data_IF_018536884809
#
_entry.id   IF_018536884809
#
_cell.length_a   1.000
_cell.length_b   1.000
_cell.length_c   1.000
_cell.angle_alpha   90.00
_cell.angle_beta   90.00
_cell.angle_gamma   90.00
#
_symmetry.space_group_name_H-M   'P 1'
#
loop_
_entity.id
_entity.type
_entity.pdbx_description
1 polymer ?
#
# COMPACT_ATOMS: atom_id res chain seq x y z
N UNK A 1 3.19 -11.63 21.71
CA UNK A 1 3.35 -10.99 23.01
C UNK A 1 4.45 -11.86 23.73
N UNK A 2 4.79 -12.83 23.93
CA UNK A 2 6.16 -13.63 24.55
C UNK A 2 7.47 -12.54 24.51
N UNK A 3 7.62 -12.10 23.28
CA UNK A 3 8.80 -11.59 22.59
C UNK A 3 9.03 -10.14 23.85
N UNK A 4 7.42 -9.49 23.75
CA UNK A 4 7.92 -7.99 24.40
C UNK A 4 7.55 -8.33 25.82
N UNK A 5 6.92 -9.10 26.40
CA UNK A 5 6.53 -9.57 27.96
C UNK A 5 7.78 -10.03 28.34
N UNK A 6 8.83 -10.26 27.79
CA UNK A 6 10.44 -10.99 28.09
C UNK A 6 11.38 -9.97 27.74
N UNK A 7 11.02 -8.77 27.37
CA UNK A 7 12.04 -8.02 26.55
C UNK A 7 13.09 -8.41 25.46
N UNK A 8 12.82 -9.30 24.88
CA UNK A 8 13.53 -9.63 23.85
C UNK A 8 13.30 -9.15 22.35
N UNK A 9 14.14 -8.81 22.01
CA UNK A 9 13.74 -7.95 20.60
C UNK A 9 14.65 -8.98 19.27
N UNK A 10 14.03 -9.63 18.23
CA UNK A 10 14.27 -10.18 17.00
C UNK A 10 13.50 -10.36 15.61
N UNK A 11 13.68 -11.12 14.98
CA UNK A 11 12.73 -11.62 14.45
C UNK A 11 12.84 -13.17 13.55
N UNK A 12 11.31 -13.62 13.68
CA UNK A 12 11.52 -15.03 14.12
C UNK A 12 10.58 -15.41 12.59
N UNK A 13 10.57 -16.26 11.96
CA UNK A 13 10.38 -16.91 10.79
C UNK A 13 9.19 -17.65 11.10
N UNK A 14 8.02 -17.05 10.81
CA UNK A 14 6.54 -18.16 11.63
C UNK A 14 6.17 -18.89 9.93
N UNK A 15 7.01 -18.68 8.78
CA UNK A 15 6.42 -18.92 7.66
C UNK A 15 7.49 -19.85 7.24
N UNK A 16 8.45 -20.90 7.63
CA UNK A 16 9.83 -21.48 7.58
C UNK A 16 9.52 -22.49 6.24
N UNK A 17 8.53 -22.83 6.22
CA UNK A 17 7.94 -24.22 5.48
C UNK A 17 7.73 -23.53 4.10
N UNK A 18 7.71 -22.14 3.54
CA UNK A 18 8.08 -21.68 1.94
C UNK A 18 8.85 -20.38 2.18
N UNK A 19 9.35 -19.68 3.50
CA UNK A 19 10.32 -18.40 3.67
C UNK A 19 11.80 -18.94 4.18
N UNK A 20 12.47 -18.67 3.01
CA UNK A 20 13.92 -18.91 3.67
C UNK A 20 15.00 -17.86 4.10
N UNK A 21 15.60 -18.29 5.20
CA UNK A 21 16.39 -17.17 5.69
C UNK A 21 17.64 -16.15 4.24
N UNK A 22 17.89 -16.80 3.11
CA UNK A 22 18.62 -16.41 2.06
C UNK A 22 17.30 -15.44 0.87
N UNK A 23 15.76 -15.95 1.60
CA UNK A 23 15.04 -15.74 0.15
C UNK A 23 15.08 -16.06 -0.89
N UNK A 24 14.83 -15.78 -2.06
CA UNK A 24 14.67 -16.32 -3.35
C UNK A 24 15.78 -15.57 -3.94
N UNK A 25 17.27 -16.03 -4.26
CA UNK A 25 18.40 -15.15 -4.53
C UNK A 25 18.50 -14.87 -6.23
N UNK A 26 17.57 -15.45 -7.17
CA UNK A 26 17.66 -15.20 -8.52
C UNK A 26 16.26 -14.49 -8.44
N UNK A 27 15.69 -14.08 -7.68
CA UNK A 27 14.57 -13.50 -7.78
C UNK A 27 15.25 -11.81 -7.35
N UNK A 28 15.93 -12.14 -6.40
CA UNK A 28 16.65 -10.92 -5.83
C UNK A 28 18.06 -10.40 -6.95
N UNK A 29 18.76 -11.18 -7.29
CA UNK A 29 19.81 -10.92 -8.39
C UNK A 29 18.54 -10.21 -9.59
N UNK A 30 17.75 -11.21 -10.06
CA UNK A 30 17.03 -10.34 -11.21
C UNK A 30 16.53 -8.75 -11.27
N UNK A 31 16.45 -8.66 -9.96
CA UNK A 31 15.04 -7.52 -9.58
C UNK A 31 16.70 -6.11 -9.52
N UNK A 32 17.67 -6.38 -8.88
CA UNK A 32 18.90 -5.78 -8.66
C UNK A 32 19.15 -5.55 -10.03
N UNK A 33 19.29 -6.25 -10.96
CA UNK A 33 20.01 -5.80 -12.41
C UNK A 33 19.20 -5.00 -12.86
N UNK A 34 17.72 -5.14 -13.20
CA UNK A 34 16.95 -4.22 -13.99
C UNK A 34 16.48 -3.06 -13.75
N UNK A 35 16.16 -2.72 -11.88
CA UNK A 35 16.29 -1.94 -10.87
C UNK A 35 16.88 -1.24 -10.46
N UNK A 36 16.90 -0.17 -10.32
CA UNK A 36 17.43 0.70 -8.69
C UNK A 36 16.40 1.31 -7.66
N UNK A 37 16.74 1.27 -6.89
CA UNK A 37 16.49 2.17 -5.32
C UNK A 37 16.00 3.65 -5.81
N UNK A 38 14.80 3.97 -5.18
CA UNK A 38 14.38 5.22 -5.71
C UNK A 38 13.34 5.89 -4.69
N UNK A 39 13.21 7.17 -4.64
CA UNK A 39 12.55 7.93 -3.46
C UNK A 39 10.78 7.63 -4.20
N UNK A 40 10.21 7.30 -3.59
CA UNK A 40 8.92 7.56 -4.04
C UNK A 40 7.64 7.87 -3.06
N UNK A 41 6.47 8.15 -3.66
CA UNK A 41 5.40 8.95 -3.29
C UNK A 41 4.36 7.59 -3.04
N UNK A 42 4.02 7.62 -1.32
CA UNK A 42 3.16 6.10 -1.43
C UNK A 42 1.88 7.31 -1.10
N UNK A 43 1.24 6.95 -1.87
CA UNK A 43 -0.01 7.72 -1.70
C UNK A 43 -1.34 7.29 -0.51
N UNK A 44 -0.85 8.45 0.45
CA UNK A 44 -2.27 8.32 1.47
C UNK A 44 -0.71 8.22 2.87
N UNK A 45 0.35 8.45 2.23
CA UNK A 45 1.23 8.31 3.46
C UNK A 45 2.43 9.69 2.98
N UNK A 46 2.94 9.74 1.81
CA UNK A 46 3.70 10.90 1.83
C UNK A 46 5.12 10.45 0.80
N UNK A 47 6.01 10.66 0.19
CA UNK A 47 7.39 10.55 0.17
C UNK A 47 8.53 9.63 0.90
N UNK A 48 8.41 8.65 0.00
CA UNK A 48 9.39 7.81 1.48
C UNK A 48 10.57 7.46 0.84
N UNK A 49 11.75 7.48 1.58
CA UNK A 49 13.26 7.86 0.96
C UNK A 49 13.28 6.48 0.65
N UNK A 50 13.90 6.36 -0.67
CA UNK A 50 14.38 4.55 -0.59
C UNK A 50 13.44 2.95 -0.95
N UNK A 51 11.87 4.20 -1.35
CA UNK A 51 10.76 2.94 -1.11
C UNK A 51 10.02 2.85 -2.56
N UNK A 52 11.14 2.80 -3.88
CA UNK A 52 10.47 2.33 -4.42
C UNK A 52 11.36 2.24 -5.27
N UNK A 53 11.25 1.31 -6.76
CA UNK A 53 11.78 0.92 -8.01
C UNK A 53 11.88 1.94 -9.30
N UNK A 54 13.16 1.77 -9.98
CA UNK A 54 13.09 2.46 -11.16
C UNK A 54 13.64 1.76 -11.95
N UNK A 55 13.56 1.82 -13.47
CA UNK A 55 14.57 0.87 -14.12
C UNK A 55 16.06 1.93 -14.49
N UNK A 56 17.37 0.93 -14.36
CA UNK A 56 18.27 1.66 -14.76
C UNK A 56 18.58 1.58 -16.16
N UNK A 57 19.41 2.61 -16.39
CA UNK A 57 19.78 3.15 -17.33
C UNK A 57 19.82 2.15 -18.74
N UNK A 58 20.50 1.24 -18.52
CA UNK A 58 20.26 0.23 -19.12
C UNK A 58 18.88 -0.30 -19.83
N UNK A 59 17.72 -0.47 -19.22
CA UNK A 59 16.30 -0.81 -19.41
C UNK A 59 15.45 0.48 -19.55
N UNK A 60 16.28 1.60 -19.88
CA UNK A 60 15.42 3.11 -20.29
C UNK A 60 14.46 3.15 -21.22
N UNK A 61 14.82 1.92 -21.96
CA UNK A 61 13.98 1.81 -23.73
C UNK A 61 12.85 1.06 -22.99
N UNK A 62 12.76 0.45 -21.93
CA UNK A 62 11.74 -0.01 -21.54
C UNK A 62 10.26 1.12 -21.32
N UNK A 63 10.97 2.06 -20.41
CA UNK A 63 10.34 3.03 -19.74
C UNK A 63 9.23 3.76 -20.27
N UNK A 64 8.05 3.69 -20.33
CA UNK A 64 6.91 4.54 -21.04
C UNK A 64 6.89 6.04 -20.41
N UNK A 65 7.67 6.08 -19.55
CA UNK A 65 7.86 7.98 -19.24
C UNK A 65 8.70 8.32 -19.72
N UNK A 66 9.82 7.73 -20.14
CA UNK A 66 10.66 8.40 -20.96
C UNK A 66 10.11 7.89 -22.55
N UNK A 67 9.59 7.32 -23.16
CA UNK A 67 9.04 6.81 -24.38
C UNK A 67 8.21 8.21 -24.48
N UNK A 68 7.06 8.28 -23.95
CA UNK A 68 5.76 9.25 -24.10
C UNK A 68 6.37 10.06 -23.01
N UNK A 69 6.69 11.39 -23.63
CA UNK A 69 6.67 12.28 -22.38
C UNK A 69 5.59 12.97 -22.68
N UNK A 70 5.15 12.79 -21.50
CA UNK A 70 3.38 13.56 -21.62
C UNK A 70 4.01 14.88 -20.47
N UNK A 71 3.40 15.86 -20.79
CA UNK A 71 3.28 17.15 -19.34
C UNK A 71 2.82 16.86 -18.37
N UNK A 72 3.49 16.65 -17.00
CA UNK A 72 2.76 16.27 -15.53
C UNK A 72 1.84 16.81 -15.76
N UNK A 73 0.66 16.16 -15.68
CA UNK A 73 -0.29 16.54 -15.16
C UNK A 73 -0.40 17.12 -13.49
N UNK A 74 -0.29 17.93 -12.88
CA UNK A 74 -0.86 18.18 -11.82
C UNK A 74 -1.10 16.84 -11.27
N UNK A 75 -0.84 16.19 -10.37
CA UNK A 75 -1.37 14.79 -9.13
C UNK A 75 -2.27 15.79 -8.59
N UNK A 76 -3.77 15.19 -9.17
CA UNK A 76 -5.55 14.97 -8.83
C UNK A 76 -5.06 14.35 -7.40
N UNK A 77 -4.05 15.18 -6.33
CA UNK A 77 -4.40 14.73 -4.88
C UNK A 77 -5.71 15.70 -4.46
N UNK A 78 -6.45 15.38 -4.77
CA UNK A 78 -7.56 15.96 -3.86
C UNK A 78 -7.81 15.29 -2.57
N UNK A 79 -7.03 15.84 -2.02
CA UNK A 79 -6.43 14.88 0.01
C UNK A 79 -7.29 16.33 0.52
N UNK A 80 -7.18 18.08 0.59
CA UNK A 80 -7.44 18.79 1.39
C UNK A 80 -8.92 18.79 1.60
N UNK A 81 -9.82 17.75 0.51
CA UNK A 81 -11.11 17.98 0.62
C UNK A 81 -11.57 16.61 0.63
N UNK A 82 -11.29 16.18 0.63
CA UNK A 82 -12.10 14.59 0.74
C UNK A 82 -12.40 14.32 2.16
N UNK A 83 -13.63 13.41 2.24
CA UNK A 83 -13.94 13.06 3.67
C UNK A 83 -13.33 11.78 3.42
N UNK A 84 -12.86 10.92 2.53
CA UNK A 84 -11.95 9.31 2.98
C UNK A 84 -10.60 9.68 3.67
N UNK A 85 -10.52 9.35 4.92
CA UNK A 85 -9.74 9.28 5.67
C UNK A 85 -8.41 7.73 5.14
N UNK A 86 -8.62 7.43 4.10
CA UNK A 86 -7.96 6.34 3.66
C UNK A 86 -5.91 6.58 3.79
N UNK A 87 -5.25 7.74 4.09
CA UNK A 87 -4.25 7.76 5.03
C UNK A 87 -4.01 7.01 5.83
N UNK A 88 -5.12 7.41 6.92
CA UNK A 88 -4.77 7.16 8.55
C UNK A 88 -5.26 5.89 8.37
N UNK A 89 -5.54 5.37 7.63
CA UNK A 89 -6.03 3.73 7.61
C UNK A 89 -5.07 2.55 7.14
N UNK A 90 -4.62 3.29 6.16
CA UNK A 90 -2.80 2.65 5.50
C UNK A 90 -1.71 2.98 6.51
N UNK A 91 -2.05 3.57 7.42
CA UNK A 91 -1.08 3.92 8.50
C UNK A 91 -0.99 3.04 9.59
N UNK A 92 -2.50 2.48 9.79
CA UNK A 92 -2.39 2.05 11.10
C UNK A 92 -3.32 2.58 12.35
N UNK A 93 -3.25 4.09 11.92
CA UNK A 93 -3.95 4.47 12.80
C UNK A 93 -5.45 4.57 12.79
N UNK A 94 -6.07 4.43 12.03
CA UNK A 94 -7.45 4.10 12.18
C UNK A 94 -7.99 3.02 11.42
N UNK A 95 -9.12 1.99 11.89
CA UNK A 95 -9.79 1.25 11.58
C UNK A 95 -10.86 1.89 10.04
N UNK A 96 -10.72 1.52 9.36
CA UNK A 96 -12.13 1.50 8.32
C UNK A 96 -13.53 1.64 8.59
N UNK A 97 -14.24 1.31 9.76
CA UNK A 97 -15.31 1.58 10.31
C UNK A 97 -14.65 3.38 11.25
N UNK A 98 -14.01 3.39 11.32
CA UNK A 98 -13.75 5.28 11.76
C UNK A 98 -13.71 6.22 10.90
N UNK A 99 -14.28 5.73 9.34
CA UNK A 99 -13.97 6.60 8.26
C UNK A 99 -15.85 7.54 8.16
N UNK A 100 -15.82 8.32 8.35
CA UNK A 100 -17.75 8.64 7.89
C UNK A 100 -18.15 8.22 6.47
N UNK A 101 -16.74 7.94 5.89
CA UNK A 101 -17.88 7.73 4.60
C UNK A 101 -18.34 6.28 4.65
N UNK A 102 -17.04 5.72 5.07
CA UNK A 102 -16.90 3.62 4.97
C UNK A 102 -18.54 3.23 4.88
N UNK A 103 -19.21 2.59 3.66
CA UNK A 103 -20.13 1.44 4.05
C UNK A 103 -21.24 2.43 3.36
N UNK A 104 -21.57 3.58 3.29
CA UNK A 104 -22.68 4.48 3.22
C UNK A 104 -21.64 5.13 1.76
N UNK A 105 -21.38 6.52 1.99
CA UNK A 105 -20.69 6.76 0.75
C UNK A 105 -19.58 6.48 -0.03
N UNK A 106 -19.32 5.78 0.76
CA UNK A 106 -18.02 4.45 0.07
C UNK A 106 -18.00 3.13 -0.01
N UNK A 107 -18.27 2.48 -0.81
CA UNK A 107 -18.50 1.17 -0.52
C UNK A 107 -17.96 0.29 -2.08
N UNK A 108 -18.05 -0.75 -2.37
CA UNK A 108 -17.35 -1.39 -3.63
C UNK A 108 -17.84 -0.80 -4.72
N UNK A 109 -19.12 -0.40 -5.32
CA UNK A 109 -19.81 0.33 -5.71
C UNK A 109 -19.30 1.68 -6.55
N UNK A 110 -18.73 2.68 -5.33
CA UNK A 110 -18.60 3.66 -5.10
C UNK A 110 -17.58 3.62 -4.64
N UNK A 111 -16.71 3.67 -4.70
CA UNK A 111 -14.96 4.40 -3.86
C UNK A 111 -14.76 5.16 -3.74
N UNK A 112 -14.28 5.87 -2.84
CA UNK A 112 -13.66 7.12 -2.38
C UNK A 112 -12.08 7.12 -2.41
N UNK A 113 -11.68 5.92 -1.57
CA UNK A 113 -9.98 5.78 -1.29
C UNK A 113 -9.52 4.54 -2.22
N UNK A 114 -8.35 4.18 -2.60
CA UNK A 114 -7.95 2.96 -2.88
C UNK A 114 -7.97 1.92 -2.31
N UNK A 115 -7.96 1.64 -0.82
CA UNK A 115 -8.36 0.60 0.09
C UNK A 115 -9.50 0.10 -0.57
N UNK A 116 -10.64 0.96 -0.52
CA UNK A 116 -11.84 0.19 -1.06
C UNK A 116 -12.38 -0.41 -2.61
N UNK A 117 -11.04 0.09 -3.67
CA UNK A 117 -11.36 -0.24 -4.75
C UNK A 117 -10.65 -1.20 -4.96
N UNK A 118 -9.25 -1.80 -3.66
CA UNK A 118 -8.24 -3.08 -4.46
C UNK A 118 -8.56 -4.37 -3.52
N UNK A 119 -8.62 -4.91 -3.68
CA UNK A 119 -9.49 -6.81 -3.47
C UNK A 119 -8.55 -6.70 -2.23
N UNK A 120 -7.05 -6.54 -1.83
CA UNK A 120 -6.29 -6.41 -1.12
C UNK A 120 -6.47 -5.25 0.00
N UNK A 121 -7.11 -4.13 -0.04
CA UNK A 121 -7.76 -2.88 0.26
C UNK A 121 -8.37 -3.22 1.77
N UNK A 122 -7.89 -2.74 2.66
CA UNK A 122 -8.45 -3.12 4.36
C UNK A 122 -9.85 -2.42 4.31
N UNK A 123 -10.35 -1.51 3.86
CA UNK A 123 -11.75 -0.99 3.48
C UNK A 123 -12.74 -2.35 2.80
N UNK A 124 -12.18 -2.39 1.81
CA UNK A 124 -13.35 -3.48 0.67
C UNK A 124 -12.82 -4.84 1.76
N UNK A 125 -12.07 -5.31 2.28
CA UNK A 125 -11.78 -6.32 3.76
C UNK A 125 -12.91 -6.07 4.56
N UNK A 126 -12.79 -5.20 5.25
CA UNK A 126 -13.69 -4.94 6.18
C UNK A 126 -15.27 -4.87 6.11
N UNK A 127 -15.72 -4.41 4.62
CA UNK A 127 -16.69 -4.25 3.99
C UNK A 127 -17.29 -5.15 3.58
N UNK A 128 -16.44 -6.51 3.32
CA UNK A 128 -17.09 -7.50 2.48
C UNK A 128 -17.09 -8.73 3.51
N UNK A 129 -16.08 -8.53 5.12
CA UNK A 129 -16.70 -9.55 5.74
C UNK A 129 -16.70 -9.32 7.13
N UNK A 130 -17.01 -7.49 7.72
CA UNK A 130 -17.63 -7.17 8.79
C UNK A 130 -18.87 -7.17 8.95
N UNK A 131 -19.93 -7.71 8.19
CA UNK A 131 -21.80 -7.79 7.90
C UNK A 131 -21.93 -8.72 9.84
N UNK A 132 -21.14 -8.21 10.70
CA UNK A 132 -21.61 -8.79 11.96
C UNK A 132 -22.95 -7.63 13.14
N UNK A 133 -21.99 -6.16 12.87
CA UNK A 133 -23.05 -4.87 13.73
C UNK A 133 -23.83 -4.38 12.61
N UNK A 134 -25.38 -4.66 12.72
CA UNK A 134 -25.97 -3.79 12.24
C UNK A 134 -26.06 -2.40 11.99
N UNK A 135 -25.99 -1.85 10.66
CA UNK A 135 -25.67 -0.11 10.39
C UNK A 135 -27.60 -0.16 10.76
N UNK A 136 -27.80 -0.04 11.91
CA UNK A 136 -29.69 0.41 12.17
C UNK A 136 -29.56 2.29 12.24
N UNK A 137 -30.28 3.28 11.11
CA UNK A 137 -30.07 4.73 11.07
C UNK A 137 -29.64 4.68 9.54
#
# INVERSE_FOLDING_TARGET
VRMLESDVWGVENEYARVVQEAGNQAAQEMIARVFQTVDRNWRGIATIAESGLALQSAYEHFDARLKFTKPEQPSLNNAADSICISGEILRGIKKPTACPAFGNQCNPDRPLGAPMVSSEGACAAYFRYHRGATHVG
#
